data_IF_135252773502
#
_entry.id   IF_135252773502
#
_cell.length_a   1.000
_cell.length_b   1.000
_cell.length_c   1.000
_cell.angle_alpha   90.00
_cell.angle_beta   90.00
_cell.angle_gamma   90.00
#
_symmetry.space_group_name_H-M   'P 1'
#
loop_
_entity.id
_entity.type
_entity.pdbx_description
1 polymer ?
#
# COMPACT_ATOMS: atom_id res chain seq x y z
N UNK A 1 -25.04 -10.06 -11.50
CA UNK A 1 -26.19 -10.25 -11.39
C UNK A 1 -27.52 -8.60 -11.43
N UNK A 2 -26.82 -7.48 -11.99
CA UNK A 2 -27.61 -5.92 -12.15
C UNK A 2 -27.89 -5.91 -13.65
N UNK A 3 -26.82 -6.11 -13.91
CA UNK A 3 -26.56 -6.51 -15.54
C UNK A 3 -27.67 -7.89 -16.17
N UNK A 4 -27.54 -8.54 -15.50
CA UNK A 4 -28.60 -10.03 -15.88
C UNK A 4 -30.31 -9.60 -15.34
N UNK A 5 -30.55 -8.71 -14.20
CA UNK A 5 -31.65 -8.47 -13.91
C UNK A 5 -32.49 -7.33 -14.75
N UNK A 6 -31.57 -6.76 -15.55
CA UNK A 6 -31.52 -5.35 -15.98
C UNK A 6 -31.99 -5.59 -17.61
N UNK A 7 -31.80 -6.93 -18.04
CA UNK A 7 -31.74 -7.76 -19.65
C UNK A 7 -30.77 -7.09 -20.83
N UNK A 8 -29.84 -6.36 -20.00
CA UNK A 8 -28.49 -5.82 -20.51
C UNK A 8 -27.29 -6.76 -20.82
N UNK A 9 -27.32 -7.99 -20.39
CA UNK A 9 -26.48 -8.96 -20.61
C UNK A 9 -26.76 -9.56 -21.84
N UNK A 10 -25.62 -9.48 -22.84
CA UNK A 10 -25.78 -10.31 -24.30
C UNK A 10 -24.61 -10.82 -24.30
N UNK A 11 -24.23 -11.67 -25.23
CA UNK A 11 -23.11 -12.39 -25.40
C UNK A 11 -22.13 -11.62 -25.79
N UNK A 12 -22.44 -10.67 -26.48
CA UNK A 12 -21.53 -9.42 -27.04
C UNK A 12 -20.98 -7.84 -25.50
N UNK A 13 -21.96 -7.71 -24.83
CA UNK A 13 -21.18 -6.84 -23.86
C UNK A 13 -20.23 -8.04 -22.65
N UNK A 14 -20.86 -9.62 -22.52
CA UNK A 14 -20.23 -10.25 -21.89
C UNK A 14 -18.43 -10.16 -22.33
N UNK A 15 -18.31 -11.04 -23.65
CA UNK A 15 -17.39 -10.84 -23.94
C UNK A 15 -16.25 -9.75 -24.50
N UNK A 16 -17.21 -8.41 -24.58
CA UNK A 16 -16.43 -6.89 -24.41
C UNK A 16 -15.87 -6.41 -22.71
N UNK A 17 -16.74 -6.62 -21.61
CA UNK A 17 -16.70 -6.86 -20.52
C UNK A 17 -15.42 -7.99 -19.93
N UNK A 18 -15.48 -9.08 -20.43
CA UNK A 18 -14.13 -9.88 -20.24
C UNK A 18 -12.58 -9.22 -21.12
N UNK A 19 -13.12 -8.79 -22.52
CA UNK A 19 -11.55 -8.20 -23.39
C UNK A 19 -11.14 -7.04 -22.47
N UNK A 20 -12.13 -6.04 -21.83
CA UNK A 20 -11.59 -4.86 -21.24
C UNK A 20 -10.39 -5.47 -20.03
N UNK A 21 -11.57 -6.05 -19.43
CA UNK A 21 -10.61 -6.48 -17.90
C UNK A 21 -9.07 -7.32 -18.37
N UNK A 22 -9.72 -8.06 -19.08
CA UNK A 22 -8.50 -8.46 -19.94
C UNK A 22 -6.89 -7.92 -20.34
N UNK A 23 -7.85 -6.96 -21.07
CA UNK A 23 -6.82 -5.55 -21.76
C UNK A 23 -6.70 -4.61 -20.12
N UNK A 24 -7.04 -4.31 -19.26
CA UNK A 24 -6.76 -3.61 -18.19
C UNK A 24 -5.80 -4.94 -17.42
N UNK A 25 -5.92 -6.17 -17.45
CA UNK A 25 -4.61 -6.52 -16.32
C UNK A 25 -3.44 -6.57 -17.42
N UNK A 26 -3.54 -6.97 -18.65
CA UNK A 26 -2.03 -6.77 -19.43
C UNK A 26 -1.97 -5.45 -19.53
N UNK A 27 -2.01 -4.23 -19.23
CA UNK A 27 -1.51 -3.00 -18.63
C UNK A 27 -0.71 -3.00 -17.56
N UNK A 28 -1.82 -3.61 -16.41
CA UNK A 28 -1.47 -3.71 -15.13
C UNK A 28 0.31 -4.60 -15.22
N UNK A 29 -0.02 -5.42 -15.71
CA UNK A 29 0.99 -6.84 -15.58
C UNK A 29 2.23 -6.43 -16.23
N UNK A 30 1.74 -5.56 -17.35
CA UNK A 30 3.53 -4.89 -17.78
C UNK A 30 3.83 -3.59 -17.28
N UNK A 31 3.49 -2.81 -16.65
CA UNK A 31 3.99 -2.06 -15.72
C UNK A 31 4.41 -2.73 -14.44
N UNK A 32 3.97 -3.76 -13.80
CA UNK A 32 4.68 -4.95 -12.80
C UNK A 32 5.42 -5.29 -13.10
N UNK A 33 5.64 -6.21 -14.73
CA UNK A 33 6.66 -6.80 -14.88
C UNK A 33 7.96 -5.49 -14.94
N UNK A 34 7.92 -4.45 -15.19
CA UNK A 34 9.07 -3.60 -15.38
C UNK A 34 9.18 -3.25 -14.01
N UNK A 35 8.49 -3.01 -13.12
CA UNK A 35 8.60 -2.54 -11.30
C UNK A 35 9.23 -3.72 -10.62
N UNK A 36 9.25 -5.16 -10.99
CA UNK A 36 9.72 -6.53 -10.57
C UNK A 36 10.77 -6.34 -10.99
N UNK A 37 11.55 -5.72 -12.17
CA UNK A 37 12.98 -5.63 -12.65
C UNK A 37 13.52 -4.55 -11.33
N UNK A 38 13.22 -3.62 -11.26
CA UNK A 38 13.51 -2.76 -9.91
C UNK A 38 13.13 -3.21 -8.60
N UNK A 39 12.84 -3.91 -7.97
CA UNK A 39 12.44 -4.89 -7.13
C UNK A 39 13.38 -5.63 -6.73
N UNK A 40 14.02 -6.44 -7.92
CA UNK A 40 14.86 -7.47 -7.39
C UNK A 40 16.05 -6.86 -7.44
N UNK A 41 16.08 -5.16 -8.34
CA UNK A 41 17.85 -4.91 -8.24
C UNK A 41 18.02 -4.13 -6.44
N UNK A 42 17.06 -3.73 -6.20
CA UNK A 42 16.99 -3.06 -4.82
C UNK A 42 17.07 -4.41 -3.69
N UNK A 43 16.12 -5.51 -4.23
CA UNK A 43 16.74 -6.51 -3.19
C UNK A 43 18.00 -7.30 -2.93
N UNK A 44 18.80 -7.31 -4.31
CA UNK A 44 19.92 -7.31 -4.52
C UNK A 44 21.36 -6.75 -3.60
N UNK A 45 20.47 -5.26 -3.52
CA UNK A 45 22.06 -4.21 -3.67
C UNK A 45 21.12 -4.35 -1.78
N UNK A 46 20.33 -4.71 -1.37
CA UNK A 46 19.86 -4.68 0.14
C UNK A 46 19.47 -3.25 0.45
N UNK A 47 18.83 -2.27 -0.14
CA UNK A 47 19.00 -0.87 0.47
C UNK A 47 17.81 -0.82 1.12
N UNK A 48 16.50 -1.15 0.72
CA UNK A 48 15.53 -1.57 1.64
C UNK A 48 15.87 -2.00 3.03
N UNK A 49 16.41 -2.68 3.51
CA UNK A 49 17.55 -3.45 4.60
C UNK A 49 18.27 -2.52 4.96
N UNK A 50 19.12 -2.04 4.42
CA UNK A 50 20.15 -1.24 5.29
C UNK A 50 19.45 -0.19 5.73
N UNK A 51 18.38 0.71 5.06
CA UNK A 51 18.00 1.61 5.43
C UNK A 51 17.05 1.18 6.75
N UNK A 52 16.40 0.04 6.58
CA UNK A 52 15.73 -0.44 8.34
C UNK A 52 16.58 -0.57 9.07
N UNK A 53 17.70 -1.31 8.85
CA UNK A 53 18.68 -1.39 10.00
C UNK A 53 19.79 -0.21 10.95
N UNK A 54 19.36 0.87 9.81
CA UNK A 54 19.85 2.25 10.14
C UNK A 54 18.60 2.63 11.04
N UNK A 55 17.53 2.73 10.45
CA UNK A 55 16.26 3.23 11.38
C UNK A 55 15.94 3.05 12.90
N UNK A 56 16.13 0.83 12.88
CA UNK A 56 16.76 0.72 14.07
C UNK A 56 17.83 0.82 14.94
N UNK A 57 18.95 1.07 14.55
CA UNK A 57 19.91 1.61 15.30
C UNK A 57 20.10 3.00 16.42
N UNK A 58 19.04 3.18 15.67
CA UNK A 58 18.66 5.07 16.05
C UNK A 58 17.75 5.14 17.69
N UNK A 59 17.19 3.62 18.28
CA UNK A 59 16.88 3.78 19.51
C UNK A 59 16.31 4.62 20.04
N UNK A 60 15.02 4.47 18.71
CA UNK A 60 13.99 5.74 19.09
C UNK A 60 12.83 5.47 20.04
N UNK A 61 12.06 6.27 20.31
CA UNK A 61 10.64 6.17 21.07
C UNK A 61 9.67 5.51 20.11
N UNK A 62 8.54 4.80 20.67
CA UNK A 62 7.43 4.68 20.12
C UNK A 62 7.10 5.38 18.88
N UNK A 63 6.51 6.54 19.49
CA UNK A 63 5.92 7.61 18.86
C UNK A 63 6.97 8.12 17.52
N UNK A 64 8.15 8.21 17.91
CA UNK A 64 9.31 8.70 16.95
C UNK A 64 9.63 7.46 15.62
N UNK A 65 9.59 6.17 16.25
CA UNK A 65 9.96 5.32 15.32
C UNK A 65 8.84 4.96 14.11
N UNK A 66 7.54 5.43 14.50
CA UNK A 66 6.21 5.30 13.57
C UNK A 66 6.46 6.35 13.03
N UNK A 67 6.65 7.61 13.05
CA UNK A 67 6.95 8.44 12.42
C UNK A 67 7.99 8.54 11.07
N UNK A 68 9.33 8.50 11.72
CA UNK A 68 10.27 7.96 10.67
C UNK A 68 10.18 6.63 9.45
N UNK A 69 9.36 5.80 10.30
CA UNK A 69 8.65 4.49 9.61
C UNK A 69 7.81 4.49 8.45
N UNK A 70 7.21 6.09 8.72
CA UNK A 70 6.20 6.49 8.31
C UNK A 70 6.71 7.01 6.91
N UNK A 71 7.58 7.90 7.28
CA UNK A 71 8.57 8.80 5.73
C UNK A 71 9.43 7.80 5.58
N UNK A 72 10.07 7.06 6.14
CA UNK A 72 10.48 6.00 5.34
C UNK A 72 9.63 5.08 4.57
N UNK A 73 8.39 4.58 4.32
CA UNK A 73 7.80 3.74 3.87
C UNK A 73 7.22 4.59 2.37
N UNK A 74 7.03 6.06 3.00
CA UNK A 74 6.44 7.00 1.53
C UNK A 74 7.71 7.15 0.74
N UNK A 75 8.82 6.87 0.92
CA UNK A 75 10.06 7.33 0.47
C UNK A 75 10.21 5.69 -0.58
N UNK A 76 9.97 4.71 0.25
CA UNK A 76 10.80 3.77 -0.67
C UNK A 76 9.02 3.22 -1.78
N UNK A 77 8.16 3.35 -1.24
CA UNK A 77 6.61 2.95 -1.95
C UNK A 77 6.75 4.11 -3.16
N UNK A 78 7.84 4.84 -3.60
CA UNK A 78 8.30 5.30 -4.81
C UNK A 78 8.58 4.80 -5.44
N UNK A 79 9.76 3.41 -5.35
CA UNK A 79 10.32 2.80 -5.74
C UNK A 79 9.64 1.50 -6.00
N UNK A 80 9.23 1.10 -5.11
CA UNK A 80 8.82 -0.52 -4.83
C UNK A 80 7.30 -1.00 -4.32
N UNK A 81 7.09 -1.70 -4.77
CA UNK A 81 5.55 -2.02 -4.97
C UNK A 81 5.01 -2.86 -3.35
N UNK A 82 3.85 -2.52 -2.82
CA UNK A 82 3.71 -2.52 -1.50
C UNK A 82 4.19 -3.55 -0.90
N UNK A 83 4.09 -4.81 -1.58
CA UNK A 83 4.71 -6.65 -1.05
C UNK A 83 5.88 -6.43 -0.52
N UNK A 84 6.63 -5.78 -2.15
CA UNK A 84 8.51 -5.92 -2.23
C UNK A 84 9.18 -5.55 -0.79
N UNK A 85 8.61 -3.91 -0.52
CA UNK A 85 8.80 -2.79 0.57
C UNK A 85 8.31 -3.88 1.75
N UNK A 86 7.27 -4.52 1.93
CA UNK A 86 7.18 -4.81 3.27
C UNK A 86 8.10 -6.33 3.41
N UNK A 87 7.48 -7.63 2.31
CA UNK A 87 8.69 -8.69 2.58
C UNK A 87 10.55 -8.35 2.52
N UNK A 88 10.71 -6.99 2.19
CA UNK A 88 12.50 -6.90 2.00
C UNK A 88 12.91 -6.28 3.31
N UNK A 89 11.31 -5.57 3.63
CA UNK A 89 12.11 -4.88 5.36
C UNK A 89 11.76 -5.08 6.48
N UNK A 90 10.84 -6.77 6.43
CA UNK A 90 9.83 -7.26 7.74
C UNK A 90 11.03 -7.67 8.14
N UNK A 91 11.80 -8.17 7.96
CA UNK A 91 13.25 -8.96 8.31
C UNK A 91 13.61 -8.06 9.55
N UNK A 92 14.04 -6.99 9.49
CA UNK A 92 14.91 -6.11 9.95
C UNK A 92 13.96 -5.46 11.21
N UNK A 93 12.53 -4.83 10.59
CA UNK A 93 11.95 -3.79 11.59
C UNK A 93 10.76 -4.42 12.46
N UNK A 94 10.71 -5.66 12.09
CA UNK A 94 9.90 -6.89 13.45
C UNK A 94 10.53 -6.46 14.63
N UNK A 95 11.87 -6.87 14.27
CA UNK A 95 12.15 -7.00 16.22
C UNK A 95 13.05 -5.76 16.34
N UNK A 96 12.60 -4.33 15.79
CA UNK A 96 12.84 -2.94 16.16
C UNK A 96 11.27 -2.99 16.87
N UNK A 97 10.24 -3.18 16.26
CA UNK A 97 9.05 -2.59 16.34
C UNK A 97 8.59 -3.58 18.10
N UNK A 98 9.01 -4.85 17.72
CA UNK A 98 8.90 -5.65 19.33
C UNK A 98 9.25 -5.44 20.82
N UNK A 99 11.04 -4.80 20.03
CA UNK A 99 11.79 -3.65 21.27
C UNK A 99 10.91 -2.97 21.98
N UNK A 100 10.74 -1.71 20.67
CA UNK A 100 9.93 -0.65 21.13
C UNK A 100 8.19 -1.07 22.00
N UNK A 101 8.12 -2.24 22.09
CA UNK A 101 6.82 -2.83 22.86
C UNK A 101 5.95 -2.22 22.35
N UNK A 102 5.70 -2.01 20.99
CA UNK A 102 4.59 -1.58 20.03
C UNK A 102 3.96 -3.51 19.69
N UNK A 103 2.46 -3.08 19.91
CA UNK A 103 1.81 -4.36 19.62
C UNK A 103 1.72 -4.44 17.77
N UNK A 104 2.35 -6.53 17.73
CA UNK A 104 2.17 -6.17 16.42
C UNK A 104 1.08 -6.08 15.71
N UNK A 105 -0.30 -6.52 15.83
CA UNK A 105 -1.14 -6.42 15.60
C UNK A 105 -1.72 -5.08 14.64
N UNK A 106 -1.77 -4.01 16.09
CA UNK A 106 -1.49 -2.45 15.45
C UNK A 106 -0.70 -1.96 14.18
N UNK A 107 0.51 -2.51 14.49
CA UNK A 107 1.25 -2.40 13.61
C UNK A 107 1.63 -2.66 12.43
N UNK A 108 1.24 -4.16 12.31
CA UNK A 108 0.32 -4.75 10.43
C UNK A 108 -0.49 -3.98 9.98
N UNK A 109 -1.65 -2.79 10.73
CA UNK A 109 -2.31 -2.19 10.22
C UNK A 109 -2.18 -1.26 9.73
N UNK A 110 -0.94 -0.41 10.76
CA UNK A 110 -0.21 0.60 10.28
C UNK A 110 0.52 0.70 9.15
N UNK A 111 1.06 -0.32 8.98
CA UNK A 111 1.80 -0.57 8.06
C UNK A 111 1.30 -0.72 6.69
N UNK A 112 0.26 -1.53 6.31
CA UNK A 112 -0.74 -1.51 6.12
C UNK A 112 -1.35 0.05 5.06
N UNK A 113 -1.44 0.23 6.14
CA UNK A 113 -2.25 1.65 5.86
C UNK A 113 -1.14 3.00 5.17
N UNK A 114 -0.05 2.28 5.77
CA UNK A 114 1.25 3.52 5.35
C UNK A 114 1.54 3.04 3.99
N UNK A 115 1.47 1.60 3.69
CA UNK A 115 2.16 1.11 2.49
C UNK A 115 0.92 1.56 1.07
N UNK A 116 -0.65 1.45 1.47
CA UNK A 116 -1.40 1.80 0.11
C UNK A 116 -1.17 3.67 0.11
N UNK A 117 -0.91 3.97 1.37
CA UNK A 117 -0.61 5.88 1.19
C UNK A 117 0.41 5.99 0.11
N UNK A 118 1.63 5.18 0.81
CA UNK A 118 3.01 5.41 -0.04
C UNK A 118 1.92 5.40 -1.88
N UNK A 119 1.47 4.22 -1.87
CA UNK A 119 1.55 4.02 -3.77
C UNK A 119 0.03 4.67 -3.81
N UNK A 120 -0.53 5.72 -3.50
CA UNK A 120 -1.33 6.85 -3.73
C UNK A 120 -0.88 8.33 -3.85
N UNK A 121 0.43 8.27 -3.41
CA UNK A 121 1.00 9.69 -2.88
C UNK A 121 1.20 10.48 -4.46
N UNK A 122 1.01 11.58 -4.87
CA UNK A 122 1.55 12.68 -5.52
C UNK A 122 3.00 12.80 -5.23
N UNK A 123 4.36 12.30 -6.16
CA UNK A 123 4.15 12.75 -7.57
C UNK A 123 4.34 10.92 -8.19
N UNK A 124 4.73 10.16 -7.60
CA UNK A 124 5.12 8.79 -8.11
C UNK A 124 4.89 7.77 -7.38
N UNK A 125 3.54 7.62 -7.44
CA UNK A 125 2.67 6.23 -6.80
C UNK A 125 2.71 5.06 -7.78
N UNK A 126 2.63 3.92 -7.70
CA UNK A 126 2.31 3.08 -8.47
C UNK A 126 0.85 3.18 -9.00
N UNK A 127 -0.55 3.41 -7.95
CA UNK A 127 -1.28 3.44 -8.40
C UNK A 127 -2.30 4.36 -9.34
N UNK A 128 -1.06 5.62 -9.29
CA UNK A 128 -1.24 6.83 -10.36
C UNK A 128 -0.87 6.39 -11.73
N UNK A 129 -0.11 5.43 -11.67
CA UNK A 129 0.70 5.24 -13.50
C UNK A 129 -0.68 3.88 -13.74
N UNK A 130 -1.72 2.72 -12.77
CA UNK A 130 -2.17 2.45 -13.34
C UNK A 130 -3.56 3.08 -13.71
N UNK A 131 -3.96 4.18 -13.10
CA UNK A 131 -4.92 4.85 -13.27
C UNK A 131 -4.52 5.43 -14.45
N UNK A 132 -3.65 6.15 -15.04
CA UNK A 132 -3.19 6.86 -15.93
C UNK A 132 -2.93 6.12 -17.12
N UNK A 133 -3.03 4.89 -17.19
CA UNK A 133 -2.93 3.55 -18.17
C UNK A 133 -4.45 3.67 -18.51
N UNK A 134 -5.61 3.34 -17.59
CA UNK A 134 -7.01 3.14 -17.37
C UNK A 134 -7.28 4.72 -18.17
N UNK A 135 -7.20 6.09 -17.97
CA UNK A 135 -7.99 7.14 -18.23
C UNK A 135 -7.48 7.53 -19.29
N UNK A 136 -5.87 7.39 -19.63
CA UNK A 136 -4.91 7.89 -20.78
C UNK A 136 -5.62 9.50 -20.70
N UNK A 137 -5.16 9.93 -18.81
CA UNK A 137 -5.24 11.70 -18.79
C UNK A 137 -4.10 11.59 -18.20
N UNK A 138 -3.37 12.73 -17.80
CA UNK A 138 -2.03 13.55 -17.75
C UNK A 138 -1.87 13.28 -15.94
N UNK A 139 -0.84 12.53 -15.76
CA UNK A 139 -0.42 12.43 -14.15
C UNK A 139 -0.73 13.03 -13.66
N UNK A 140 -0.39 14.33 -13.77
CA UNK A 140 -0.64 15.65 -13.02
C UNK A 140 -2.13 15.92 -12.68
N UNK A 141 -2.81 15.51 -13.49
CA UNK A 141 -4.31 16.16 -13.22
C UNK A 141 -5.49 14.66 -12.76
N UNK A 142 -4.72 13.70 -12.84
CA UNK A 142 -5.29 12.05 -11.85
C UNK A 142 -4.41 12.41 -10.38
N UNK A 143 -3.36 12.71 -10.02
CA UNK A 143 -2.51 13.06 -9.12
C UNK A 143 -3.31 14.61 -8.13
N UNK A 144 -3.80 15.06 -9.07
CA UNK A 144 -4.64 15.90 -8.30
C UNK A 144 -6.28 15.75 -8.03
N UNK A 145 -6.81 14.44 -8.91
CA UNK A 145 -8.17 14.22 -8.13
C UNK A 145 -7.73 13.43 -7.21
N UNK A 146 -6.55 12.83 -7.05
CA UNK A 146 -6.43 11.78 -5.95
C UNK A 146 -6.00 12.31 -4.78
N UNK A 147 -5.64 13.58 -4.21
CA UNK A 147 -5.18 14.21 -3.40
C UNK A 147 -6.38 14.11 -2.33
N UNK A 148 -7.81 14.02 -2.69
CA UNK A 148 -8.91 14.14 -1.39
C UNK A 148 -8.93 12.89 -1.05
N UNK A 149 -8.12 11.28 -1.57
CA UNK A 149 -8.22 10.24 -0.80
C UNK A 149 -7.26 9.96 -0.33
N UNK A 150 -5.94 10.50 -0.64
CA UNK A 150 -4.73 10.62 0.24
C UNK A 150 -5.16 11.37 1.41
N UNK A 151 -5.45 12.59 1.60
CA UNK A 151 -6.05 13.07 2.79
C UNK A 151 -6.86 12.14 3.88
N UNK A 152 -7.94 11.61 3.15
CA UNK A 152 -8.76 10.48 3.58
C UNK A 152 -7.69 9.36 4.47
N UNK A 153 -6.68 9.33 3.68
CA UNK A 153 -5.75 7.77 4.39
C UNK A 153 -4.81 8.70 5.59
N UNK A 154 -4.53 10.05 5.27
CA UNK A 154 -3.93 10.34 6.13
C UNK A 154 -4.49 10.70 8.09
N UNK A 155 -5.67 11.40 7.17
CA UNK A 155 -6.62 11.20 8.53
C UNK A 155 -7.03 9.58 9.26
N UNK A 156 -7.11 8.47 8.44
CA UNK A 156 -7.23 7.29 8.71
C UNK A 156 -6.16 7.23 9.91
N UNK A 157 -5.11 7.26 9.26
CA UNK A 157 -3.62 7.14 9.87
C UNK A 157 -3.72 7.85 11.25
N UNK A 158 -3.80 9.16 11.26
CA UNK A 158 -4.34 9.75 12.66
C UNK A 158 -5.19 9.49 13.67
N UNK A 159 -6.64 8.92 13.05
CA UNK A 159 -7.25 7.97 13.73
C UNK A 159 -7.01 6.56 15.08
N UNK A 160 -6.41 6.23 13.26
CA UNK A 160 -5.90 4.65 14.04
C UNK A 160 -4.78 5.20 15.46
N UNK A 161 -3.93 6.16 15.54
CA UNK A 161 -3.08 6.38 16.23
C UNK A 161 -3.48 6.98 17.55
N UNK A 162 -4.79 8.10 17.49
CA UNK A 162 -5.86 8.48 18.76
C UNK A 162 -6.48 7.75 18.89
N UNK A 163 -6.98 6.42 18.55
CA UNK A 163 -7.53 5.62 18.92
C UNK A 163 -7.36 4.00 18.60
N UNK A 164 -6.44 4.00 19.51
CA UNK A 164 -6.03 2.74 18.94
C UNK A 164 -6.94 1.52 19.15
N UNK A 165 -8.30 1.60 19.49
CA UNK A 165 -9.29 0.51 19.87
C UNK A 165 -9.81 0.20 18.80
N UNK A 166 -10.05 1.40 17.49
CA UNK A 166 -10.52 1.22 16.16
C UNK A 166 -10.26 -0.02 15.64
N UNK A 167 -8.69 -0.69 16.18
CA UNK A 167 -7.73 -1.35 15.08
C UNK A 167 -8.42 -2.87 15.61
N UNK A 168 -8.79 -2.57 17.52
CA UNK A 168 -9.12 -4.12 17.90
C UNK A 168 -10.09 -4.13 17.82
N UNK A 169 -11.34 -3.11 17.76
CA UNK A 169 -12.45 -3.83 18.17
C UNK A 169 -12.81 -5.05 17.19
N UNK A 170 -12.33 -4.81 16.22
CA UNK A 170 -12.99 -5.81 14.54
C UNK A 170 -12.31 -7.59 15.25
N UNK A 171 -10.72 -7.53 15.43
CA UNK A 171 -10.40 -8.46 16.13
C UNK A 171 -10.76 -9.06 17.53
N UNK A 172 -11.35 -8.07 18.67
CA UNK A 172 -12.03 -9.10 19.76
C UNK A 172 -13.28 -9.34 19.33
N UNK A 173 -14.01 -9.01 18.57
CA UNK A 173 -15.34 -9.65 17.97
C UNK A 173 -14.99 -10.61 17.62
N UNK A 174 -14.46 -11.43 16.84
CA UNK A 174 -13.99 -12.03 15.77
C UNK A 174 -13.37 -13.47 16.59
N UNK A 175 -12.55 -12.60 17.59
CA UNK A 175 -11.98 -13.63 19.26
C UNK A 175 -12.87 -14.54 19.77
N UNK A 176 -13.94 -14.89 19.37
CA UNK A 176 -15.23 -15.36 20.45
C UNK A 176 -14.35 -16.72 20.58
N UNK A 177 -14.33 -17.21 22.08
CA UNK A 177 -13.63 -18.51 22.13
C UNK A 177 -14.67 -19.56 21.38
N UNK A 178 -14.08 -20.55 21.06
CA UNK A 178 -14.52 -21.83 20.21
C UNK A 178 -14.74 -22.68 22.16
#
# INVERSE_FOLDING_TARGET
AISLVQGSLDWRTFKDSLLGGTRLYCMIALILAGAAFLTLAMGYIGLPRHLAEWIGSLKLTPAMLLLVLTLFYVVLGCFLDGISMVVLTMGVILPTVQAAGIDLLWFGIFIVLVVEMAQITPPVGFNLFVLQGMTQRQLGWISRATLPFFAAMVLALLLIYLFPQIVSFLPAQMRRPL
#
